data_IF_748824179478
#
_entry.id   IF_748824179478
#
_cell.length_a   1.000
_cell.length_b   1.000
_cell.length_c   1.000
_cell.angle_alpha   90.00
_cell.angle_beta   90.00
_cell.angle_gamma   90.00
#
_symmetry.space_group_name_H-M   'P 1'
#
loop_
_entity.id
_entity.type
_entity.pdbx_description
1 polymer ?
#
# COMPACT_ATOMS: atom_id res chain seq x y z
N UNK A 1 -16.15 9.08 6.75
CA UNK A 1 -15.95 9.30 5.02
C UNK A 1 -15.35 7.97 4.63
N UNK A 2 -15.13 8.03 3.42
CA UNK A 2 -14.41 7.02 2.84
C UNK A 2 -13.19 6.15 3.16
N UNK A 3 -12.92 5.02 3.58
CA UNK A 3 -11.74 4.22 3.89
C UNK A 3 -10.96 3.87 2.21
N UNK A 4 -9.98 4.43 2.15
CA UNK A 4 -9.04 3.89 0.70
C UNK A 4 -7.73 3.64 1.26
N UNK A 5 -7.59 2.31 0.22
CA UNK A 5 -6.12 1.86 -0.09
C UNK A 5 -5.32 2.06 -1.00
N UNK A 6 -4.03 2.60 -1.14
CA UNK A 6 -3.35 2.65 -2.34
C UNK A 6 -2.63 1.84 -3.00
N UNK A 7 -2.66 1.59 -3.90
CA UNK A 7 -0.96 0.92 -4.42
C UNK A 7 -0.55 1.40 -6.34
N UNK A 8 0.45 1.25 -6.67
CA UNK A 8 0.67 1.62 -7.78
C UNK A 8 2.29 1.15 -8.42
N UNK A 9 2.05 1.50 -9.68
CA UNK A 9 3.33 1.45 -10.12
C UNK A 9 4.84 2.28 -10.28
N UNK A 10 5.51 1.98 -10.00
CA UNK A 10 6.91 2.47 -9.75
C UNK A 10 8.35 2.05 -10.18
N UNK A 11 9.56 2.34 -9.99
CA UNK A 11 10.71 1.80 -11.23
C UNK A 11 11.86 2.65 -9.79
N UNK A 12 12.53 1.85 -9.25
CA UNK A 12 13.46 2.11 -8.49
C UNK A 12 14.92 2.54 -8.50
N UNK A 13 15.03 1.88 -9.65
CA UNK A 13 15.98 2.05 -11.19
C UNK A 13 16.39 3.65 -11.86
N UNK A 14 14.85 3.43 -12.46
CA UNK A 14 15.04 4.27 -12.98
C UNK A 14 14.30 6.26 -12.62
N UNK A 15 13.64 5.70 -11.23
CA UNK A 15 13.02 6.93 -10.79
C UNK A 15 13.30 6.91 -9.40
N UNK A 16 14.73 6.46 -8.98
CA UNK A 16 14.99 6.19 -6.82
C UNK A 16 15.44 7.68 -6.53
N UNK A 17 14.90 8.93 -6.72
CA UNK A 17 15.22 10.03 -6.50
C UNK A 17 13.67 10.39 -6.25
N UNK A 18 12.19 9.71 -6.93
CA UNK A 18 11.07 10.03 -6.79
C UNK A 18 10.27 8.75 -6.55
N UNK A 19 10.81 7.79 -6.45
CA UNK A 19 10.33 6.16 -6.05
C UNK A 19 8.93 6.44 -5.24
N UNK A 20 7.86 5.71 -6.12
CA UNK A 20 6.24 5.67 -5.95
C UNK A 20 5.55 6.85 -5.34
N UNK A 21 6.25 8.28 -5.92
CA UNK A 21 6.02 9.91 -5.50
C UNK A 21 4.58 10.04 -5.57
N UNK A 22 3.73 9.10 -6.38
CA UNK A 22 2.51 9.81 -7.17
C UNK A 22 1.21 9.12 -5.89
N UNK A 23 1.64 7.87 -5.39
CA UNK A 23 1.22 7.89 -4.09
C UNK A 23 0.63 8.44 -2.75
N UNK A 24 1.56 9.12 -2.17
CA UNK A 24 2.09 10.65 -1.59
C UNK A 24 0.75 11.50 -1.92
N UNK A 25 1.15 11.88 -3.55
CA UNK A 25 0.12 13.29 -3.58
C UNK A 25 -1.48 12.22 -4.00
N UNK A 26 -1.81 11.06 -4.03
CA UNK A 26 -3.15 10.70 -3.97
C UNK A 26 -3.40 10.41 -2.51
N UNK A 27 -2.40 9.87 -1.53
CA UNK A 27 -2.89 10.46 -0.22
C UNK A 27 -3.71 11.19 0.34
N UNK A 28 -2.01 12.69 0.18
CA UNK A 28 -3.02 13.93 0.43
C UNK A 28 -4.42 14.26 -0.09
N UNK A 29 -4.66 14.07 -1.38
CA UNK A 29 -5.94 14.46 -2.00
C UNK A 29 -6.73 14.07 -1.43
N UNK A 30 -6.76 12.48 -1.36
CA UNK A 30 -7.84 11.87 -0.52
C UNK A 30 -8.35 12.24 1.06
N UNK A 31 -7.44 12.60 1.62
CA UNK A 31 -7.01 13.31 3.06
C UNK A 31 -7.48 14.29 3.44
N UNK A 32 -7.30 14.75 2.33
CA UNK A 32 -8.25 16.38 1.87
C UNK A 32 -9.68 16.62 1.73
N UNK A 33 -9.93 15.34 1.71
CA UNK A 33 -11.49 14.71 1.29
C UNK A 33 -12.38 14.68 2.69
N UNK A 34 -11.53 14.32 3.51
CA UNK A 34 -12.11 13.75 4.61
C UNK A 34 -12.27 11.82 4.13
N UNK A 35 -11.31 11.27 3.84
CA UNK A 35 -11.04 10.07 3.38
C UNK A 35 -10.19 9.85 4.52
N UNK A 36 -9.98 7.91 4.85
CA UNK A 36 -8.98 7.56 5.51
C UNK A 36 -8.33 7.04 5.11
N UNK A 37 -6.99 6.72 4.96
CA UNK A 37 -6.22 6.17 4.45
C UNK A 37 -5.77 5.02 5.59
N UNK A 38 -5.71 3.65 4.58
CA UNK A 38 -5.31 2.31 4.91
C UNK A 38 -4.09 1.67 4.08
N UNK A 39 -3.87 0.74 4.78
CA UNK A 39 -2.64 -0.36 3.87
C UNK A 39 -1.49 0.76 3.66
N UNK A 40 -0.58 0.74 4.97
CA UNK A 40 0.83 1.00 4.70
C UNK A 40 1.79 -0.12 4.28
N UNK A 41 2.65 -0.10 3.66
CA UNK A 41 3.59 -0.55 3.19
C UNK A 41 5.09 -0.88 3.64
N UNK A 42 5.59 -1.77 4.54
CA UNK A 42 7.54 -1.76 5.05
C UNK A 42 8.43 -1.17 3.24
N UNK A 43 9.35 -0.44 3.92
CA UNK A 43 10.27 0.22 2.81
C UNK A 43 10.79 -0.78 2.43
N UNK A 44 11.21 -2.13 3.37
CA UNK A 44 12.42 -3.07 3.52
C UNK A 44 12.09 -3.78 1.88
N UNK A 45 12.98 -4.38 1.43
CA UNK A 45 13.22 -4.97 0.03
C UNK A 45 13.07 -3.91 -1.06
N UNK A 46 13.29 -2.64 -0.61
CA UNK A 46 13.47 -1.88 -1.81
C UNK A 46 14.66 -0.88 -1.71
N UNK A 47 15.07 -0.57 -2.80
CA UNK A 47 16.67 0.51 -2.69
C UNK A 47 15.90 1.72 -3.58
N UNK A 48 15.75 2.61 -2.62
CA UNK A 48 15.64 3.90 -3.66
C UNK A 48 16.46 5.26 -3.25
N UNK A 49 16.83 6.44 -3.21
CA UNK A 49 17.23 7.56 -2.54
C UNK A 49 16.64 8.67 -2.20
N UNK A 50 15.32 8.69 -2.34
CA UNK A 50 14.10 9.61 -2.11
C UNK A 50 12.50 9.20 -2.66
N UNK A 51 11.87 8.85 -1.81
CA UNK A 51 10.43 8.58 -1.95
C UNK A 51 9.99 9.85 -1.34
N UNK A 52 8.67 10.50 -1.66
CA UNK A 52 7.56 11.43 -0.96
C UNK A 52 6.61 10.30 0.02
N UNK A 53 6.06 9.33 -0.98
CA UNK A 53 5.50 8.25 -0.28
C UNK A 53 5.96 7.64 1.10
N UNK A 54 6.74 7.97 1.58
CA UNK A 54 7.60 7.09 2.83
C UNK A 54 6.94 8.23 3.91
N UNK A 55 6.34 8.10 4.98
CA UNK A 55 5.61 8.33 6.11
C UNK A 55 5.83 7.98 7.61
N UNK A 56 6.62 8.07 8.44
CA UNK A 56 6.99 7.20 9.68
C UNK A 56 7.38 5.78 9.33
N UNK A 57 8.55 6.14 8.20
CA UNK A 57 9.42 4.60 8.03
C UNK A 57 8.63 3.67 7.11
N UNK A 58 7.07 3.92 6.49
CA UNK A 58 6.35 3.28 5.51
C UNK A 58 6.06 4.34 4.51
N UNK A 59 6.05 3.02 3.42
CA UNK A 59 5.07 3.98 2.21
C UNK A 59 3.54 4.33 2.06
N UNK A 60 3.06 5.01 2.18
CA UNK A 60 1.39 5.30 2.40
C UNK A 60 0.81 4.43 1.81
N UNK A 61 0.55 3.60 0.70
CA UNK A 61 0.51 2.56 0.25
C UNK A 61 1.37 1.34 -0.54
N UNK A 62 0.83 0.57 -1.22
CA UNK A 62 1.84 -0.53 -2.14
C UNK A 62 2.20 -0.08 -3.38
N UNK A 63 3.75 0.16 -3.10
CA UNK A 63 4.94 0.55 -4.61
C UNK A 63 4.37 -0.88 -5.13
N UNK A 64 4.64 -1.27 -6.34
CA UNK A 64 4.61 -2.42 -7.15
C UNK A 64 6.04 -1.90 -8.40
N UNK A 65 7.29 -2.28 -8.39
CA UNK A 65 8.10 -2.51 -9.54
C UNK A 65 8.21 -3.56 -10.17
N UNK A 66 7.24 -3.51 -11.14
CA UNK A 66 7.75 -4.74 -12.54
C UNK A 66 8.94 -4.98 -13.36
N UNK A 67 9.79 -3.39 -13.51
CA UNK A 67 10.61 -3.20 -13.86
C UNK A 67 12.02 -4.17 -13.42
N UNK A 68 12.30 -4.04 -12.05
CA UNK A 68 12.99 -4.55 -11.37
C UNK A 68 12.92 -5.51 -10.47
N UNK A 69 11.39 -5.71 -9.75
CA UNK A 69 11.55 -6.72 -8.76
C UNK A 69 10.11 -7.61 -9.20
N UNK A 70 9.84 -7.69 -10.39
CA UNK A 70 8.36 -8.36 -10.65
C UNK A 70 8.36 -10.07 -10.17
N UNK A 71 9.49 -10.64 -9.94
CA UNK A 71 9.64 -11.69 -9.17
C UNK A 71 8.91 -11.37 -8.00
N UNK A 72 8.26 -10.25 -7.36
CA UNK A 72 7.93 -9.50 -5.90
C UNK A 72 6.69 -9.44 -5.99
N UNK A 73 6.11 -8.93 -6.94
CA UNK A 73 4.86 -8.64 -6.94
C UNK A 73 3.78 -9.80 -6.52
N UNK A 74 3.62 -10.71 -6.90
CA UNK A 74 2.64 -11.42 -6.45
C UNK A 74 2.56 -11.52 -4.72
N UNK A 75 3.59 -11.91 -4.05
CA UNK A 75 4.00 -11.49 -2.95
C UNK A 75 3.84 -10.69 -1.76
N UNK A 76 4.04 -9.52 -2.61
CA UNK A 76 3.70 -8.04 -2.21
C UNK A 76 2.14 -8.47 -2.53
N UNK A 77 1.24 -8.99 -3.13
CA UNK A 77 0.42 -8.13 -3.79
C UNK A 77 -0.65 -8.46 -2.41
N UNK A 78 -0.37 -10.44 -2.60
CA UNK A 78 -0.47 -11.10 -1.23
C UNK A 78 -0.80 -11.07 0.29
N UNK A 79 0.09 -10.03 0.25
CA UNK A 79 0.54 -9.80 1.82
C UNK A 79 -0.13 -8.49 2.17
N UNK A 80 -0.22 -7.60 1.06
CA UNK A 80 -1.11 -6.05 1.34
C UNK A 80 -2.25 -6.46 1.39
N UNK A 81 -3.04 -7.11 0.34
CA UNK A 81 -4.14 -8.44 0.95
C UNK A 81 -4.90 -8.67 1.76
N UNK A 82 -3.88 -9.05 2.52
CA UNK A 82 -4.26 -10.45 3.85
C UNK A 82 -3.86 -8.66 5.00
N UNK A 83 -3.19 -7.54 4.94
CA UNK A 83 -3.55 -7.13 5.68
C UNK A 83 -4.90 -5.91 5.76
N UNK A 84 -5.32 -6.11 4.82
CA UNK A 84 -6.27 -5.08 4.22
C UNK A 84 -7.68 -6.32 4.52
N UNK A 85 -7.46 -7.27 4.81
CA UNK A 85 -8.87 -8.46 5.10
C UNK A 85 -9.73 -7.82 6.19
N UNK A 86 -9.16 -7.78 7.18
CA UNK A 86 -9.88 -7.13 8.46
C UNK A 86 -10.20 -5.85 7.88
N UNK A 87 -9.86 -4.79 7.60
CA UNK A 87 -10.06 -3.84 7.37
C UNK A 87 -11.57 -3.58 6.44
N UNK A 88 -11.42 -4.59 5.11
CA UNK A 88 -12.23 -4.21 4.51
C UNK A 88 -13.66 -5.05 4.10
N UNK A 89 -13.04 -6.25 4.94
CA UNK A 89 -13.88 -7.37 4.72
C UNK A 89 -14.43 -7.34 5.99
N UNK A 90 -16.20 -7.57 6.42
CA UNK A 90 -16.63 -7.52 7.48
C UNK A 90 -16.48 -9.27 7.97
N UNK A 91 -16.08 -9.28 8.91
CA UNK A 91 -15.89 -10.38 9.95
C UNK A 91 -17.83 -11.42 9.75
N UNK A 92 -17.71 -12.04 8.83
CA UNK A 92 -18.70 -12.95 9.30
C UNK A 92 -18.89 -13.30 10.45
N UNK A 93 -19.79 -12.95 11.61
CA UNK A 93 -19.78 -12.76 13.01
C UNK A 93 -19.91 -14.51 12.52
N UNK A 94 -19.10 -15.62 13.25
CA UNK A 94 -19.42 -16.90 13.49
C UNK A 94 -21.25 -17.06 13.64
N UNK A 95 -21.38 -18.02 12.73
CA UNK A 95 -22.88 -18.35 13.21
C UNK A 95 -22.44 -19.88 13.84
N UNK A 96 -22.67 -19.47 15.11
CA UNK A 96 -22.46 -20.43 15.60
C UNK A 96 -24.01 -21.84 15.85
N UNK A 97 -23.59 -22.85 15.41
CA UNK A 97 -24.53 -23.73 14.70
C UNK A 97 -24.32 -24.33 15.95
N UNK A 98 -25.50 -24.64 17.06
CA UNK A 98 -25.76 -25.38 18.07
C UNK A 98 -25.79 -26.89 17.59
N UNK A 99 -25.44 -27.94 18.35
CA UNK A 99 -25.00 -29.27 17.97
C UNK A 99 -26.49 -29.90 17.69
#
# INVERSE_FOLDING_TARGET
GKTIALFGAADQVGHGKHFAGALQLMCDHFEKLGATIVGDFPIEGYSFEHSSAVRNGKFVGLPIDEVNQSELTEERITQWVEALRPIFVATESAVLIPA
#
